data_IF_493401403441
#
_entry.id   IF_493401403441
#
_cell.length_a   1.000
_cell.length_b   1.000
_cell.length_c   1.000
_cell.angle_alpha   90.00
_cell.angle_beta   90.00
_cell.angle_gamma   90.00
#
_symmetry.space_group_name_H-M   'P 1'
#
loop_
_entity.id
_entity.type
_entity.pdbx_description
1 polymer ?
#
# COMPACT_ATOMS: atom_id res chain seq x y z
N UNK A 1 -4.61 -29.44 17.30
CA UNK A 1 -4.45 -28.08 17.06
C UNK A 1 -5.45 -27.75 16.06
N UNK A 2 -6.43 -26.88 16.51
CA UNK A 2 -7.49 -26.02 16.12
C UNK A 2 -7.14 -25.23 14.24
N UNK A 3 -7.52 -25.64 13.31
CA UNK A 3 -7.40 -24.98 12.36
C UNK A 3 -7.57 -23.16 12.27
N UNK A 4 -6.58 -22.30 12.05
CA UNK A 4 -7.23 -21.12 12.16
C UNK A 4 -8.25 -20.74 10.93
N UNK A 5 -9.64 -20.38 11.63
CA UNK A 5 -10.31 -20.10 10.54
C UNK A 5 -9.89 -18.81 9.49
N UNK A 6 -10.58 -18.89 8.28
CA UNK A 6 -9.89 -17.93 7.63
C UNK A 6 -10.87 -16.89 7.83
N UNK A 7 -10.50 -15.84 8.90
CA UNK A 7 -11.14 -14.84 9.47
C UNK A 7 -11.01 -13.62 7.97
N UNK A 8 -11.74 -13.97 7.35
CA UNK A 8 -11.93 -12.32 6.68
C UNK A 8 -11.32 -11.20 6.53
N UNK A 9 -11.07 -10.58 5.97
CA UNK A 9 -9.77 -9.01 5.46
C UNK A 9 -11.37 -8.09 5.46
N UNK A 10 -11.96 -8.56 6.58
CA UNK A 10 -13.25 -7.61 6.64
C UNK A 10 -13.62 -6.68 7.78
N UNK A 11 -12.99 -5.64 8.09
CA UNK A 11 -13.14 -4.39 8.31
C UNK A 11 -12.65 -3.35 7.44
N UNK A 12 -13.98 -3.02 6.49
CA UNK A 12 -13.55 -1.97 6.10
C UNK A 12 -13.64 -0.06 6.65
N UNK A 13 -12.17 0.33 6.77
CA UNK A 13 -12.40 1.41 6.97
C UNK A 13 -12.77 2.04 6.47
N UNK A 14 -14.35 2.23 6.50
CA UNK A 14 -15.29 3.17 5.27
C UNK A 14 -14.54 4.37 5.52
N UNK A 15 -13.64 4.66 3.94
CA UNK A 15 -13.35 5.57 3.69
C UNK A 15 -14.77 6.63 3.12
N UNK A 16 -15.25 8.08 3.91
CA UNK A 16 -16.15 8.74 3.59
C UNK A 16 -15.94 8.84 1.85
N UNK A 17 -16.50 8.37 1.15
CA UNK A 17 -16.48 9.21 0.06
C UNK A 17 -15.51 10.50 -0.57
N UNK A 18 -14.57 10.43 -0.88
CA UNK A 18 -13.75 11.87 -1.27
C UNK A 18 -14.42 12.45 -2.14
N UNK A 19 -15.34 13.23 -2.02
CA UNK A 19 -16.01 14.13 -3.14
C UNK A 19 -15.38 14.10 -4.51
N UNK A 20 -15.90 13.45 -5.37
CA UNK A 20 -15.89 13.82 -7.01
C UNK A 20 -15.12 14.09 -7.28
N UNK A 21 -13.48 14.22 -7.00
CA UNK A 21 -12.63 15.78 -7.40
C UNK A 21 -11.95 15.36 -8.91
N UNK A 22 -13.37 16.05 -9.85
CA UNK A 22 -12.93 15.50 -11.08
C UNK A 22 -11.65 16.61 -11.99
N UNK A 23 -11.67 17.55 -11.20
CA UNK A 23 -10.71 19.12 -11.92
C UNK A 23 -10.47 19.46 -10.56
N UNK A 24 -8.95 20.33 -11.03
CA UNK A 24 -8.51 21.46 -10.05
C UNK A 24 -7.47 22.08 -10.67
N UNK A 25 -8.06 23.50 -10.63
CA UNK A 25 -7.64 24.93 -11.18
C UNK A 25 -5.97 24.77 -11.53
N UNK A 26 -5.38 24.91 -10.03
CA UNK A 26 -3.87 24.47 -9.63
C UNK A 26 -3.59 23.87 -7.95
N UNK A 27 -3.50 23.17 -7.83
CA UNK A 27 -2.47 23.03 -6.88
C UNK A 27 -1.19 22.95 -6.80
N UNK A 28 -0.58 24.10 -5.71
CA UNK A 28 0.76 24.22 -5.61
C UNK A 28 0.95 23.42 -4.20
N UNK A 29 1.47 22.42 -4.64
CA UNK A 29 2.34 21.17 -3.80
C UNK A 29 2.37 21.50 -2.54
N UNK A 30 1.45 21.12 -1.40
CA UNK A 30 1.56 21.48 -0.05
C UNK A 30 2.49 20.43 0.54
N UNK A 31 3.53 21.06 1.28
CA UNK A 31 4.34 20.49 2.02
C UNK A 31 3.67 19.17 2.77
N UNK A 32 3.53 17.85 2.63
CA UNK A 32 3.11 16.73 3.63
C UNK A 32 4.24 16.82 4.47
N UNK A 33 3.12 16.51 6.08
CA UNK A 33 3.68 16.43 7.11
C UNK A 33 4.82 15.44 7.39
N UNK A 34 6.13 16.03 7.67
CA UNK A 34 7.60 14.69 7.65
C UNK A 34 6.45 13.63 8.64
N UNK A 35 5.93 13.55 9.74
CA UNK A 35 5.62 12.78 10.36
C UNK A 35 4.79 11.48 9.51
N UNK A 36 4.49 11.66 8.11
CA UNK A 36 3.96 10.49 7.46
C UNK A 36 4.72 9.72 5.97
N UNK A 37 5.84 10.50 5.98
CA UNK A 37 6.98 9.87 5.02
C UNK A 37 6.46 9.34 4.18
N UNK A 38 5.47 10.78 3.58
CA UNK A 38 5.13 10.61 2.23
C UNK A 38 6.47 10.84 1.44
N UNK A 39 6.66 10.22 0.31
CA UNK A 39 7.96 11.13 -0.95
C UNK A 39 7.29 12.54 -1.17
N UNK A 40 8.18 13.10 -2.07
CA UNK A 40 7.66 14.41 -2.46
C UNK A 40 6.52 14.27 -3.65
N UNK A 41 5.36 15.73 -3.01
CA UNK A 41 4.46 15.95 -4.67
C UNK A 41 4.86 16.86 -5.58
N UNK A 42 3.99 16.26 -6.21
CA UNK A 42 4.41 17.08 -7.76
C UNK A 42 2.77 17.88 -7.47
N UNK A 43 2.77 19.06 -8.14
CA UNK A 43 1.78 20.06 -8.46
C UNK A 43 0.86 19.32 -9.08
N UNK A 44 -0.70 19.60 -9.43
CA UNK A 44 -1.36 19.21 -9.84
C UNK A 44 -2.29 20.22 -10.46
N UNK A 45 -2.51 20.13 -12.44
CA UNK A 45 -3.60 20.99 -12.91
C UNK A 45 -4.55 19.87 -13.68
N UNK A 46 -5.58 20.81 -13.88
CA UNK A 46 -6.52 20.24 -15.07
C UNK A 46 -7.41 19.27 -14.28
N UNK A 47 -7.72 18.01 -15.39
CA UNK A 47 -8.31 16.89 -15.15
C UNK A 47 -7.26 15.76 -14.38
N UNK A 48 -8.03 15.24 -13.32
CA UNK A 48 -7.10 13.78 -12.63
C UNK A 48 -7.95 12.70 -13.24
N UNK A 49 -7.84 12.48 -14.53
CA UNK A 49 -8.73 11.41 -15.47
C UNK A 49 -7.91 9.96 -14.76
N UNK A 50 -8.45 9.01 -14.46
CA UNK A 50 -7.61 7.94 -14.49
C UNK A 50 -6.92 7.92 -12.82
N UNK A 51 -6.85 9.06 -11.88
CA UNK A 51 -5.90 9.10 -10.98
C UNK A 51 -7.01 8.35 -10.06
N UNK A 52 -6.12 7.94 -9.14
CA UNK A 52 -7.16 7.32 -7.81
C UNK A 52 -6.41 8.14 -6.66
N UNK A 53 -7.53 8.73 -5.62
CA UNK A 53 -7.16 9.68 -5.11
C UNK A 53 -7.18 8.58 -3.48
N UNK A 54 -5.61 9.10 -3.24
CA UNK A 54 -4.86 8.37 -1.69
C UNK A 54 -5.57 9.81 -0.58
N UNK A 55 -6.21 9.28 0.33
CA UNK A 55 -6.25 9.59 1.91
C UNK A 55 -4.50 9.88 2.84
N UNK A 56 -3.94 10.75 2.23
CA UNK A 56 -2.78 10.94 3.46
C UNK A 56 -2.42 9.97 4.75
N UNK A 57 -3.75 9.96 5.21
CA UNK A 57 -3.88 9.29 6.48
C UNK A 57 -3.48 7.69 5.88
N UNK A 58 -4.21 7.08 4.46
CA UNK A 58 -4.22 5.81 4.21
C UNK A 58 -2.76 5.34 3.86
N UNK A 59 -1.78 6.44 3.52
CA UNK A 59 -0.43 5.83 3.13
C UNK A 59 0.03 4.90 4.24
N UNK A 60 0.38 3.87 3.35
CA UNK A 60 0.95 2.37 3.71
C UNK A 60 0.66 1.95 5.31
N UNK A 61 -0.70 1.97 5.44
CA UNK A 61 -1.77 1.81 6.06
C UNK A 61 -1.60 -0.01 6.17
N UNK A 62 -1.77 -0.51 4.94
CA UNK A 62 -1.25 -1.61 4.38
C UNK A 62 0.06 -1.56 3.27
N UNK A 63 0.84 -2.06 3.58
CA UNK A 63 2.23 -2.11 3.52
C UNK A 63 3.07 -3.65 2.97
N UNK A 64 3.32 -3.48 1.39
CA UNK A 64 4.57 -4.74 1.47
C UNK A 64 6.35 -3.93 1.97
N UNK A 65 6.60 -5.37 2.67
CA UNK A 65 7.98 -5.35 3.22
C UNK A 65 9.08 -6.25 2.85
N UNK A 66 10.46 -5.90 2.36
CA UNK A 66 11.33 -6.42 2.06
C UNK A 66 11.50 -7.59 3.12
N UNK A 67 11.39 -8.51 2.61
CA UNK A 67 11.81 -9.93 3.52
C UNK A 67 12.72 -9.91 4.94
N UNK A 68 14.17 -9.04 4.65
CA UNK A 68 14.94 -8.58 5.85
C UNK A 68 14.09 -8.21 6.99
N UNK A 69 12.68 -7.27 6.77
CA UNK A 69 12.26 -6.84 7.74
C UNK A 69 11.33 -6.98 8.50
N UNK A 70 10.97 -8.33 8.24
CA UNK A 70 10.54 -9.03 9.01
C UNK A 70 10.50 -9.12 11.29
N UNK A 71 11.68 -8.94 11.08
CA UNK A 71 12.30 -8.48 12.65
C UNK A 71 11.42 -7.46 13.11
N UNK A 72 11.57 -6.51 12.08
CA UNK A 72 11.38 -5.04 12.62
C UNK A 72 10.01 -4.88 12.16
N UNK A 73 9.30 -5.42 11.71
CA UNK A 73 7.70 -5.63 11.55
C UNK A 73 7.53 -6.19 13.10
N UNK A 74 7.49 -7.19 13.38
CA UNK A 74 7.31 -7.95 14.56
C UNK A 74 7.13 -7.10 15.76
N UNK A 75 8.81 -6.66 16.06
CA UNK A 75 9.29 -5.69 16.63
C UNK A 75 8.10 -4.33 16.69
N UNK A 76 7.77 -3.75 15.78
CA UNK A 76 7.33 -2.66 15.32
C UNK A 76 5.41 -2.92 15.86
N UNK A 77 5.12 -4.24 15.61
CA UNK A 77 3.43 -4.62 15.43
C UNK A 77 3.38 -4.97 17.31
N UNK A 78 4.49 -5.34 18.28
CA UNK A 78 4.25 -6.16 19.60
C UNK A 78 4.36 -4.26 20.25
N UNK A 79 4.80 -3.39 19.77
CA UNK A 79 5.28 -2.22 20.81
C UNK A 79 3.93 -1.20 20.32
N UNK A 80 3.14 -1.49 19.13
CA UNK A 80 1.81 -0.86 18.88
C UNK A 80 0.66 -1.44 19.74
N UNK A 81 1.03 -2.96 19.87
CA UNK A 81 -0.44 -3.40 20.70
C UNK A 81 0.12 -3.52 22.12
N UNK A 82 1.19 -2.89 22.72
CA UNK A 82 1.54 -2.85 24.38
C UNK A 82 1.46 -0.59 24.21
N UNK A 83 1.36 -0.17 23.45
CA UNK A 83 0.99 1.03 23.56
C UNK A 83 -0.40 1.45 23.04
N UNK A 84 -1.04 0.99 22.42
CA UNK A 84 -2.53 1.10 21.80
C UNK A 84 -2.02 2.07 20.89
N UNK A 85 -1.16 2.64 20.25
CA UNK A 85 -1.51 3.21 19.00
C UNK A 85 -1.55 2.87 17.39
N UNK A 86 -2.39 3.85 16.87
CA UNK A 86 -2.90 3.57 15.57
C UNK A 86 -1.96 2.74 14.72
N UNK A 87 -0.45 3.12 14.44
CA UNK A 87 0.34 1.97 13.66
C UNK A 87 1.70 3.31 13.65
N UNK A 88 3.09 3.18 13.53
CA UNK A 88 4.09 3.85 12.96
C UNK A 88 3.50 3.99 11.48
N UNK A 89 3.54 5.34 10.86
CA UNK A 89 3.05 5.72 9.34
C UNK A 89 4.93 4.72 8.65
N UNK A 90 4.62 3.84 8.17
CA UNK A 90 6.04 3.34 7.05
C UNK A 90 6.77 2.90 8.04
N UNK A 91 7.47 1.42 7.68
CA UNK A 91 8.61 1.26 8.02
C UNK A 91 9.77 1.69 7.22
N UNK A 92 10.62 2.05 6.46
CA UNK A 92 11.44 2.87 6.15
C UNK A 92 12.07 2.42 4.48
N UNK A 93 12.77 3.46 4.41
CA UNK A 93 13.49 3.26 2.98
C UNK A 93 14.21 1.93 1.93
N UNK A 94 13.77 1.08 2.46
CA UNK A 94 15.02 0.08 1.83
C UNK A 94 14.47 -0.41 0.61
N UNK A 95 14.72 -0.28 -0.53
CA UNK A 95 13.65 -1.17 -1.93
C UNK A 95 13.58 -2.30 -1.58
N UNK A 96 12.13 -2.66 -1.69
CA UNK A 96 11.67 -3.74 -1.76
C UNK A 96 11.98 -4.56 -2.75
N UNK A 97 12.06 -4.03 -3.82
CA UNK A 97 12.42 -4.71 -5.47
C UNK A 97 14.07 -4.16 -5.60
N UNK A 98 15.29 -4.06 -5.85
CA UNK A 98 16.41 -3.56 -6.15
C UNK A 98 16.63 -3.66 -7.84
N UNK A 99 15.90 -3.29 -8.69
CA UNK A 99 16.30 -3.85 -10.28
C UNK A 99 15.27 -2.25 -10.53
N UNK A 100 16.26 -1.60 -11.80
CA UNK A 100 15.84 -0.63 -12.69
C UNK A 100 14.95 -0.90 -13.80
N UNK A 101 14.02 -1.57 -13.54
CA UNK A 101 12.85 -1.93 -14.06
C UNK A 101 11.81 -2.58 -13.49
N UNK A 102 11.94 -1.96 -11.71
CA UNK A 102 10.82 -3.02 -10.61
C UNK A 102 9.45 -2.56 -11.26
N UNK A 103 8.84 -1.56 -11.32
CA UNK A 103 7.60 -1.72 -12.05
C UNK A 103 7.01 -2.28 -13.10
N UNK A 104 7.42 -2.52 -14.20
CA UNK A 104 7.57 -3.32 -15.44
C UNK A 104 7.20 -4.43 -15.09
N UNK A 105 8.28 -5.09 -14.49
CA UNK A 105 7.91 -6.39 -13.98
C UNK A 105 7.29 -6.64 -12.82
N UNK A 106 6.90 -5.74 -11.92
CA UNK A 106 6.09 -6.07 -11.43
C UNK A 106 4.33 -5.84 -11.77
N UNK A 107 3.97 -5.36 -12.82
CA UNK A 107 2.95 -5.25 -13.47
C UNK A 107 2.43 -6.56 -14.03
N UNK A 108 3.92 -6.93 -15.09
CA UNK A 108 3.82 -7.64 -15.92
C UNK A 108 3.75 -9.29 -14.72
N UNK A 109 3.67 -9.54 -13.59
CA UNK A 109 3.96 -10.66 -12.85
C UNK A 109 2.33 -10.45 -12.47
N UNK A 110 1.58 -9.42 -12.30
CA UNK A 110 0.24 -9.64 -11.95
C UNK A 110 -0.41 -9.30 -12.92
N UNK A 111 -0.14 -9.25 -14.57
CA UNK A 111 -1.01 -9.18 -15.40
C UNK A 111 -1.53 -7.88 -15.77
N UNK A 112 -1.12 -6.77 -15.10
CA UNK A 112 -1.74 -5.19 -14.83
C UNK A 112 -1.18 -4.31 -15.71
N UNK A 113 -2.05 -3.49 -16.15
CA UNK A 113 -1.25 -2.18 -16.70
C UNK A 113 -1.24 -1.56 -15.68
N UNK A 114 0.22 -0.93 -15.73
CA UNK A 114 0.52 0.46 -14.74
C UNK A 114 -0.79 2.00 -15.01
N UNK A 115 -1.36 2.59 -13.58
CA UNK A 115 -2.25 3.08 -13.79
C UNK A 115 -1.48 4.56 -13.25
N UNK A 116 -1.76 5.91 -13.56
CA UNK A 116 -1.08 6.81 -13.06
C UNK A 116 -1.03 6.96 -11.91
N UNK A 117 0.32 8.23 -11.10
CA UNK A 117 0.21 7.80 -9.99
C UNK A 117 -0.80 8.56 -8.97
N UNK A 118 -0.82 7.61 -7.94
CA UNK A 118 -2.05 8.65 -7.35
C UNK A 118 -2.08 10.44 -6.50
N UNK A 119 -3.29 10.93 -6.71
CA UNK A 119 -3.00 11.96 -6.11
C UNK A 119 -3.36 12.40 -4.79
N UNK A 120 -2.75 12.78 -3.68
CA UNK A 120 -2.70 12.61 -2.23
C UNK A 120 -4.11 13.85 -1.76
N UNK A 121 -4.81 13.70 -1.07
CA UNK A 121 -5.68 14.21 -0.52
C UNK A 121 -5.45 14.31 0.91
N UNK A 122 -5.83 15.42 1.45
CA UNK A 122 -6.22 15.29 3.51
C UNK A 122 -6.82 16.52 3.38
N UNK A 123 -8.27 16.42 4.68
CA UNK A 123 -9.03 17.49 5.10
C UNK A 123 -10.04 17.87 3.58
N UNK A 124 -10.23 17.01 3.11
CA UNK A 124 -10.87 17.52 1.54
C UNK A 124 -10.30 18.19 0.58
N UNK A 125 -8.97 18.91 0.99
CA UNK A 125 -7.87 19.58 0.23
C UNK A 125 -6.70 18.12 -1.13
N UNK A 126 -7.27 18.46 -2.16
CA UNK A 126 -5.67 17.65 -2.86
C UNK A 126 -4.36 18.33 -2.74
N UNK A 127 -3.06 17.83 -1.86
CA UNK A 127 -1.81 18.12 -1.56
C UNK A 127 -0.84 18.25 -3.00
N UNK A 128 -1.33 17.12 -4.10
CA UNK A 128 -0.42 16.76 -4.92
C UNK A 128 0.01 15.54 -5.18
N UNK A 129 0.69 15.12 -6.56
CA UNK A 129 0.66 13.70 -6.88
C UNK A 129 1.80 13.40 -6.37
N UNK A 130 1.92 12.13 -5.97
CA UNK A 130 2.76 10.85 -5.84
C UNK A 130 3.67 11.40 -7.18
N UNK A 131 5.26 11.88 -6.37
CA UNK A 131 6.17 12.19 -7.44
C UNK A 131 7.06 10.90 -7.61
N UNK A 132 7.35 10.62 -9.06
CA UNK A 132 7.51 9.41 -9.58
C UNK A 132 6.50 7.40 -9.03
N UNK A 133 5.65 7.92 -9.07
CA UNK A 133 4.21 7.54 -8.05
C UNK A 133 3.59 6.53 -9.18
N UNK A 134 2.72 5.44 -8.86
CA UNK A 134 2.14 4.52 -9.54
C UNK A 134 0.98 3.69 -8.93
N UNK A 135 -0.04 3.30 -9.37
CA UNK A 135 -1.33 2.72 -9.24
C UNK A 135 -1.16 1.07 -10.39
N UNK A 136 -1.62 0.12 -9.36
CA UNK A 136 -1.59 -1.05 -10.13
C UNK A 136 -2.97 -1.91 -9.54
N UNK A 137 -3.97 -2.05 -10.36
CA UNK A 137 -4.93 -2.35 -10.61
C UNK A 137 -5.14 -4.28 -10.62
N UNK A 138 -5.38 -4.40 -9.71
CA UNK A 138 -5.10 -5.85 -9.62
C UNK A 138 -6.48 -6.83 -8.67
N UNK A 139 -7.95 -5.66 -8.85
CA UNK A 139 -9.13 -6.23 -8.80
C UNK A 139 -10.45 -5.03 -8.72
N UNK A 140 -11.48 -5.62 -8.82
CA UNK A 140 -12.26 -4.58 -8.39
C UNK A 140 -12.30 -3.82 -7.03
N UNK A 141 -12.15 -2.43 -6.91
CA UNK A 141 -11.83 -1.46 -5.99
C UNK A 141 -10.56 -2.31 -4.83
N UNK A 142 -9.77 -2.60 -5.67
CA UNK A 142 -8.40 -3.21 -5.07
C UNK A 142 -7.13 -2.56 -6.26
N UNK A 143 -6.15 -1.96 -5.53
CA UNK A 143 -5.16 -1.63 -6.40
C UNK A 143 -4.09 -1.68 -5.27
N UNK A 144 -2.86 -1.60 -5.92
CA UNK A 144 -1.40 -1.20 -5.27
C UNK A 144 -1.16 -0.11 -6.01
N UNK A 145 -0.25 0.75 -4.95
CA UNK A 145 0.32 1.74 -4.97
C UNK A 145 1.70 1.79 -4.74
N UNK A 146 2.65 2.89 -4.71
CA UNK A 146 4.01 3.29 -4.23
C UNK A 146 4.67 4.14 -5.33
N UNK A 147 6.18 4.38 -4.90
CA UNK A 147 6.81 5.32 -5.60
C UNK A 147 8.01 4.53 -6.22
N UNK A 148 8.80 4.57 -7.22
CA UNK A 148 9.89 4.53 -7.70
C UNK A 148 11.21 5.37 -7.45
N UNK A 149 12.62 4.70 -7.60
CA UNK A 149 13.71 5.68 -7.34
C UNK A 149 14.60 5.23 -8.34
N UNK A 150 15.66 5.62 -8.34
CA UNK A 150 16.88 5.28 -9.18
C UNK A 150 17.57 3.57 -8.92
N UNK A 151 17.06 3.53 -7.81
CA UNK A 151 17.31 1.63 -7.24
C UNK A 151 16.66 0.59 -7.49
N UNK A 152 14.81 1.10 -7.91
CA UNK A 152 14.12 0.49 -8.03
C UNK A 152 13.09 0.39 -6.96
N UNK A 153 11.99 -0.33 -6.54
CA UNK A 153 10.63 0.10 -5.84
C UNK A 153 10.99 0.44 -4.48
N UNK A 154 10.48 1.52 -4.11
CA UNK A 154 10.88 2.61 -2.80
C UNK A 154 9.67 2.10 -1.77
N UNK A 155 8.66 2.09 -2.13
CA UNK A 155 7.43 1.60 -1.17
C UNK A 155 6.11 0.81 -2.41
N UNK A 156 5.30 0.24 -1.64
CA UNK A 156 4.43 -0.43 -1.98
C UNK A 156 3.73 -0.54 -1.29
N UNK A 157 2.22 -0.63 -1.15
CA UNK A 157 1.30 -0.21 -0.11
C UNK A 157 0.12 -0.87 -1.02
N UNK A 158 -1.54 -1.08 -0.51
CA UNK A 158 -2.32 -1.77 -0.59
C UNK A 158 -3.48 -0.65 -0.33
N UNK A 159 -4.56 -0.40 -1.52
CA UNK A 159 -5.71 0.55 -0.71
C UNK A 159 -6.98 -0.92 -1.19
N UNK A 160 -7.55 -1.09 -0.41
CA UNK A 160 -9.14 -1.57 -1.02
C UNK A 160 -10.71 -0.86 -0.60
N UNK A 161 -11.04 -0.21 -1.43
CA UNK A 161 -12.27 0.08 -1.76
C UNK A 161 -13.25 -0.51 -0.83
N UNK A 162 -14.58 0.66 -0.76
CA UNK A 162 -16.25 -0.46 -0.97
C UNK A 162 -15.79 -1.41 -1.67
N UNK A 163 -16.83 -2.72 -1.53
CA UNK A 163 -16.93 -3.61 -2.34
C UNK A 163 -15.85 -4.62 -2.95
N UNK A 164 -14.60 -4.08 -2.62
CA UNK A 164 -13.38 -4.44 -2.91
C UNK A 164 -13.11 -6.20 -3.16
N UNK A 165 -12.23 -6.65 -4.01
CA UNK A 165 -11.93 -7.87 -4.24
C UNK A 165 -10.79 -8.52 -3.26
N UNK A 166 -10.98 -8.75 -1.96
CA UNK A 166 -10.16 -9.06 -0.89
C UNK A 166 -9.31 -10.53 -1.65
N UNK A 167 -9.60 -11.33 -2.45
CA UNK A 167 -8.76 -12.52 -3.33
C UNK A 167 -8.13 -11.85 -4.27
N UNK A 168 -8.29 -10.85 -4.69
CA UNK A 168 -7.04 -10.35 -5.86
C UNK A 168 -5.76 -9.56 -4.99
N UNK A 169 -6.47 -8.75 -3.73
CA UNK A 169 -4.88 -8.61 -2.87
C UNK A 169 -4.43 -9.85 -2.24
N UNK A 170 -4.93 -10.97 -1.81
CA UNK A 170 -3.90 -11.82 -1.52
C UNK A 170 -3.37 -12.63 -2.60
N UNK A 171 -4.02 -12.96 -3.90
CA UNK A 171 -3.62 -13.14 -5.20
C UNK A 171 -2.60 -12.46 -5.27
N UNK A 172 -2.31 -11.11 -5.68
CA UNK A 172 -1.12 -10.18 -5.75
C UNK A 172 0.19 -10.82 -4.64
N UNK A 173 -0.31 -10.05 -3.00
CA UNK A 173 0.60 -11.02 -2.31
C UNK A 173 1.14 -12.47 -2.34
N UNK A 174 0.42 -13.71 -2.53
CA UNK A 174 1.18 -14.50 -2.93
C UNK A 174 1.49 -14.84 -4.33
N UNK A 175 1.46 -14.13 -5.43
CA UNK A 175 2.71 -13.89 -6.12
C UNK A 175 3.87 -12.84 -5.88
N UNK A 176 4.14 -12.15 -5.31
CA UNK A 176 4.77 -11.45 -5.33
C UNK A 176 6.20 -12.02 -3.90
N UNK A 177 5.17 -12.41 -3.03
CA UNK A 177 5.91 -13.18 -1.72
C UNK A 177 6.55 -14.53 -2.77
N UNK A 178 6.20 -15.07 -3.38
CA UNK A 178 6.75 -16.21 -4.28
C UNK A 178 8.31 -15.70 -4.85
N UNK A 179 8.15 -14.52 -5.56
CA UNK A 179 9.16 -14.29 -6.18
C UNK A 179 9.86 -13.43 -5.97
N UNK A 180 9.58 -12.48 -4.85
CA UNK A 180 11.00 -11.57 -4.27
C UNK A 180 10.66 -11.85 -2.90
N UNK A 181 10.35 -12.19 -2.41
CA UNK A 181 10.03 -12.60 -0.60
C UNK A 181 9.01 -11.72 0.21
N UNK A 182 8.58 -10.82 -0.72
CA UNK A 182 7.62 -9.88 -0.03
C UNK A 182 6.51 -10.72 1.20
N UNK A 183 6.85 -9.62 1.88
CA UNK A 183 5.77 -9.88 3.25
C UNK A 183 4.56 -8.58 3.21
N UNK A 184 3.53 -8.67 3.67
CA UNK A 184 2.88 -7.79 3.74
C UNK A 184 1.75 -7.59 5.37
N UNK A 185 2.38 -6.29 5.35
CA UNK A 185 1.60 -5.83 7.05
C UNK A 185 0.10 -4.85 6.50
N UNK A 186 -0.65 -5.21 7.52
CA UNK A 186 -2.02 -4.49 7.65
C UNK A 186 -1.57 -3.66 9.59
N UNK A 187 -1.05 -2.72 9.25
CA UNK A 187 -0.66 -1.77 10.70
C UNK A 187 -2.25 -1.59 11.41
N UNK A 188 -3.16 -1.36 10.86
CA UNK A 188 -3.87 -1.44 11.47
C UNK A 188 -4.90 -2.75 12.29
N UNK A 189 -4.90 -3.68 11.75
CA UNK A 189 -5.29 -4.99 12.24
C UNK A 189 -4.14 -5.75 12.92
N UNK A 190 -2.87 -4.77 12.74
CA UNK A 190 -1.56 -5.69 13.77
C UNK A 190 -1.69 -7.02 13.35
N UNK A 191 -1.41 -7.25 11.57
CA UNK A 191 -1.13 -8.61 11.14
C UNK A 191 -0.07 -8.07 10.44
N UNK A 192 0.87 -9.70 10.11
CA UNK A 192 2.03 -9.47 9.40
C UNK A 192 1.60 -11.14 8.64
N UNK A 193 1.63 -11.00 7.10
CA UNK A 193 1.69 -12.34 6.31
C UNK A 193 3.07 -12.60 5.83
N UNK A 194 2.98 -13.56 5.99
CA UNK A 194 4.83 -14.48 5.73
C UNK A 194 4.60 -14.75 4.03
N UNK A 195 3.55 -15.19 3.55
CA UNK A 195 3.69 -16.21 2.96
C UNK A 195 2.95 -17.31 2.80
N UNK A 196 2.69 -18.24 2.05
CA UNK A 196 2.15 -19.58 1.89
C UNK A 196 2.73 -20.87 2.17
N UNK A 197 2.60 -22.14 3.11
CA UNK A 197 3.04 -22.63 3.10
C UNK A 197 2.69 -24.02 2.06
N UNK A 198 3.29 -25.00 2.31
CA UNK A 198 3.96 -26.13 1.10
C UNK A 198 2.27 -26.80 0.65
N UNK A 199 0.98 -26.81 1.58
CA UNK A 199 -0.06 -26.77 1.11
C UNK A 199 -1.12 -25.42 0.59
N UNK A 200 0.01 -24.64 0.86
CA UNK A 200 -1.39 -23.49 -0.12
C UNK A 200 -1.53 -22.32 1.10
N UNK A 201 -1.59 -22.84 2.68
CA UNK A 201 -2.06 -21.67 3.69
C UNK A 201 -1.13 -20.91 4.07
N UNK A 202 -2.12 -19.74 3.81
CA UNK A 202 -1.17 -18.32 4.28
C UNK A 202 -0.82 -18.64 6.07
N UNK A 203 0.48 -17.91 5.87
CA UNK A 203 0.85 -17.62 7.67
C UNK A 203 0.65 -16.49 7.58
N UNK A 204 0.31 -16.57 9.00
CA UNK A 204 0.21 -14.99 9.19
C UNK A 204 1.15 -14.66 10.51
N UNK A 205 1.11 -13.83 11.47
CA UNK A 205 2.08 -13.39 12.55
C UNK A 205 1.28 -12.13 13.11
N UNK A 206 0.82 -12.40 14.46
CA UNK A 206 0.12 -11.31 15.33
C UNK A 206 0.82 -11.13 16.57
N UNK A 207 1.52 -9.72 17.14
CA UNK A 207 1.69 -9.95 18.56
C UNK A 207 0.75 -10.11 19.49
#
# INVERSE_FOLDING_TARGET
>A
MNPLPIVLLVALGLVPAVADARSVDTVVAAPAPASLGLPPLEPVQGELRGARLLHQADWLRVQFLAPGQRGAAEAALSALKASGAPGPGALGSVPLVPLPDALERLAARLGVTPGPAPVVVAEGQVLGRLAQGFSLPVGRGTWLYGYTGPRGLLALGAVLEEGADSQALMGAFLALNREHGLLLVDWPQRLLLLGADAKGQVQGWRP
#
